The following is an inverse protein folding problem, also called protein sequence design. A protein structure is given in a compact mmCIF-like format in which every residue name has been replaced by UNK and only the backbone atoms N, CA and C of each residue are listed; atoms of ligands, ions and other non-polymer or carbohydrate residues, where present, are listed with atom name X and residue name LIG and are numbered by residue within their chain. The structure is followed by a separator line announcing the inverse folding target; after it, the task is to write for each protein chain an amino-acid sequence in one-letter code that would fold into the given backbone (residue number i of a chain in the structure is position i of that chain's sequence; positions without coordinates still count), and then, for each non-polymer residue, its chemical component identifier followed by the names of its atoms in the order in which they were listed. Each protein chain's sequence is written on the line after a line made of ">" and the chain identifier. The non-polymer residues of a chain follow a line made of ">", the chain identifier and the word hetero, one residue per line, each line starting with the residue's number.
data_IF_074716840712
#
_entry.id   IF_074716840712
#
_cell.length_a   1.000
_cell.length_b   1.000
_cell.length_c   1.000
_cell.angle_alpha   90.00
_cell.angle_beta   90.00
_cell.angle_gamma   90.00
#
_symmetry.space_group_name_H-M   'P 1'
#
loop_
_entity.id
_entity.type
_entity.pdbx_description
1 polymer ?
#
# COMPACT_ATOMS: atom_id res chain seq x y z
N UNK A 1 7.87 1.25 -4.51
CA UNK A 1 9.40 1.71 -5.08
C UNK A 1 9.47 3.41 -5.05
N UNK A 2 9.80 3.67 -4.17
CA UNK A 2 10.72 5.30 -3.70
C UNK A 2 11.78 5.70 -4.34
N UNK A 3 12.38 4.67 -5.25
CA UNK A 3 13.88 4.71 -5.50
C UNK A 3 14.43 5.90 -6.47
N UNK A 4 13.35 6.16 -7.07
CA UNK A 4 13.51 7.57 -7.86
C UNK A 4 13.32 8.75 -6.66
N UNK A 5 12.71 8.90 -5.90
CA UNK A 5 12.59 9.91 -5.20
C UNK A 5 13.73 10.17 -3.92
N UNK A 6 14.45 8.63 -3.61
CA UNK A 6 15.44 8.28 -2.85
C UNK A 6 16.67 8.57 -3.06
N UNK A 7 16.34 8.62 -4.73
CA UNK A 7 17.89 8.47 -5.14
C UNK A 7 18.11 10.16 -5.44
N UNK A 8 17.20 10.78 -6.02
CA UNK A 8 16.88 12.73 -6.05
C UNK A 8 17.43 13.14 -4.33
N UNK A 9 17.23 12.39 -3.64
CA UNK A 9 17.73 12.68 -2.03
C UNK A 9 19.15 12.44 -1.77
N UNK A 10 20.13 11.77 -2.23
CA UNK A 10 20.98 11.31 -2.01
C UNK A 10 21.88 11.62 -2.65
N UNK A 11 21.08 12.21 -3.89
CA UNK A 11 22.30 13.85 -5.18
C UNK A 11 21.77 15.09 -5.11
N UNK A 12 21.65 15.50 -3.69
CA UNK A 12 21.30 17.05 -3.48
C UNK A 12 21.87 18.13 -4.35
N UNK A 13 23.53 18.05 -4.66
CA UNK A 13 24.87 18.23 -5.83
C UNK A 13 23.80 18.29 -6.92
N UNK A 14 23.59 17.49 -7.21
CA UNK A 14 22.94 17.32 -8.72
C UNK A 14 21.34 18.03 -8.60
N UNK A 15 20.45 18.16 -7.54
CA UNK A 15 19.24 18.57 -7.72
C UNK A 15 18.68 19.81 -6.75
N UNK A 16 19.61 20.86 -6.49
CA UNK A 16 19.68 21.47 -5.73
C UNK A 16 18.10 22.23 -5.53
N UNK A 17 17.44 22.21 -6.46
CA UNK A 17 15.82 23.13 -6.55
C UNK A 17 14.43 21.84 -5.61
N UNK A 18 15.14 20.71 -5.91
CA UNK A 18 14.17 19.53 -5.36
C UNK A 18 13.60 19.88 -3.91
N UNK A 19 12.56 19.31 -3.84
CA UNK A 19 11.83 19.71 -2.01
C UNK A 19 12.54 18.32 -1.62
N UNK A 20 13.41 18.77 -0.22
CA UNK A 20 13.48 18.12 0.88
C UNK A 20 12.68 17.09 1.60
N UNK A 21 10.98 17.29 0.90
CA UNK A 21 10.43 16.43 1.96
C UNK A 21 9.79 15.13 0.68
N UNK A 22 9.50 14.30 1.15
CA UNK A 22 9.21 13.10 0.48
C UNK A 22 8.11 13.05 -0.45
N UNK A 23 6.48 13.82 1.38
CA UNK A 23 5.32 14.08 0.92
C UNK A 23 5.23 15.05 -0.47
N UNK A 24 5.75 16.18 -0.72
CA UNK A 24 5.88 17.52 -1.79
C UNK A 24 5.64 16.27 -3.53
N UNK A 25 6.38 15.48 -3.45
CA UNK A 25 5.68 14.49 -4.66
C UNK A 25 4.97 13.29 -4.34
N UNK A 26 3.97 12.83 -3.68
CA UNK A 26 2.88 12.39 -3.58
C UNK A 26 1.78 12.37 -3.81
N UNK A 27 1.70 13.85 -4.34
CA UNK A 27 0.55 14.53 -5.44
C UNK A 27 1.02 13.85 -6.84
N UNK A 28 1.92 13.77 -7.35
CA UNK A 28 2.66 13.86 -9.04
C UNK A 28 2.83 12.20 -8.91
N UNK A 29 2.75 11.32 -7.72
CA UNK A 29 2.48 9.71 -7.45
C UNK A 29 1.30 9.67 -8.18
N UNK A 30 0.24 10.44 -7.26
CA UNK A 30 -1.18 9.96 -7.17
C UNK A 30 -2.08 10.49 -8.57
N UNK A 31 -1.19 11.40 -8.92
CA UNK A 31 -1.26 11.95 -10.44
C UNK A 31 -0.76 10.94 -11.72
N UNK A 32 0.45 10.02 -11.49
CA UNK A 32 0.74 9.53 -12.44
C UNK A 32 -0.78 7.45 -12.38
N UNK A 33 -0.56 7.32 -10.76
CA UNK A 33 -2.04 6.33 -10.67
C UNK A 33 -2.98 6.67 -11.25
N UNK A 34 -3.74 8.12 -11.11
CA UNK A 34 -5.25 8.60 -12.26
C UNK A 34 -4.97 8.45 -13.55
N UNK A 35 -3.52 8.65 -14.16
CA UNK A 35 -3.43 8.42 -15.72
C UNK A 35 -3.02 7.09 -15.95
N UNK A 36 -2.99 6.12 -15.11
CA UNK A 36 -2.53 4.31 -15.11
C UNK A 36 -3.74 3.96 -15.29
N UNK A 37 -4.86 4.33 -14.29
CA UNK A 37 -6.35 3.87 -14.10
C UNK A 37 -7.02 4.13 -15.42
N UNK A 38 -7.33 5.59 -15.90
CA UNK A 38 -7.52 5.65 -16.76
C UNK A 38 -7.16 5.58 -18.17
N UNK A 39 -6.56 5.07 -18.25
CA UNK A 39 -5.65 4.45 -19.53
C UNK A 39 -6.21 2.91 -19.93
N UNK A 40 -5.58 2.33 -18.43
CA UNK A 40 -6.47 1.16 -18.24
C UNK A 40 -8.04 0.90 -18.39
N UNK A 41 -8.50 1.93 -18.35
CA UNK A 41 -10.19 2.10 -18.44
C UNK A 41 -10.39 2.00 -19.55
N UNK A 42 -9.87 3.07 -20.48
CA UNK A 42 -9.59 3.22 -21.46
C UNK A 42 -9.56 2.17 -22.60
N UNK A 43 -8.51 1.48 -22.40
CA UNK A 43 -8.07 0.05 -22.82
C UNK A 43 -9.05 -0.84 -22.65
N UNK A 44 -9.75 -1.17 -21.41
CA UNK A 44 -11.11 -2.09 -21.31
C UNK A 44 -11.99 -2.16 -22.16
N UNK A 45 -12.46 -0.67 -22.31
CA UNK A 45 -13.64 0.14 -23.03
C UNK A 45 -13.58 -0.36 -24.38
N UNK A 46 -12.21 0.27 -24.97
CA UNK A 46 -11.68 -0.20 -26.38
C UNK A 46 -11.98 -1.71 -26.62
N UNK A 47 -11.34 -2.61 -25.72
CA UNK A 47 -11.32 -3.71 -25.96
C UNK A 47 -12.20 -4.70 -26.15
N UNK A 48 -12.97 -4.52 -25.09
CA UNK A 48 -14.63 -4.88 -24.99
C UNK A 48 -15.71 -4.44 -26.10
N UNK A 49 -15.46 -3.26 -26.65
CA UNK A 49 -16.12 -2.72 -27.84
C UNK A 49 -15.45 -3.70 -29.02
N UNK A 50 -14.23 -3.41 -29.18
CA UNK A 50 -13.49 -4.53 -30.24
C UNK A 50 -14.72 -5.83 -30.08
N UNK A 51 -14.26 -6.48 -29.22
CA UNK A 51 -14.83 -7.89 -28.89
C UNK A 51 -16.44 -7.80 -29.34
N UNK A 52 -17.26 -6.74 -28.90
CA UNK A 52 -18.51 -6.67 -29.28
C UNK A 52 -18.62 -6.88 -30.38
N UNK A 53 -17.98 -6.18 -31.26
CA UNK A 53 -18.11 -5.69 -32.78
C UNK A 53 -17.78 -6.92 -33.68
N UNK A 54 -16.95 -8.01 -33.02
CA UNK A 54 -16.54 -9.12 -33.58
C UNK A 54 -17.62 -10.42 -33.38
N UNK A 55 -17.95 -10.55 -32.02
CA UNK A 55 -18.71 -11.47 -31.05
C UNK A 55 -20.56 -11.36 -30.95
N UNK A 56 -20.44 -10.10 -31.20
CA UNK A 56 -21.90 -9.41 -30.87
C UNK A 56 -22.10 -9.66 -29.38
N UNK A 57 -21.54 -9.96 -28.26
CA UNK A 57 -22.06 -10.37 -27.05
C UNK A 57 -21.39 -9.46 -25.98
N UNK A 58 -22.20 -9.12 -25.10
CA UNK A 58 -22.41 -7.98 -23.88
C UNK A 58 -21.72 -6.70 -23.67
N UNK A 59 -22.76 -6.11 -22.71
CA UNK A 59 -21.75 -4.27 -22.53
C UNK A 59 -21.24 -4.91 -21.57
N UNK A 60 -20.20 -3.55 -21.57
CA UNK A 60 -18.98 -3.32 -20.28
C UNK A 60 -19.93 -3.47 -19.20
N UNK A 61 -19.75 -4.07 -18.09
CA UNK A 61 -20.66 -4.09 -17.55
C UNK A 61 -19.68 -3.58 -15.54
N UNK A 62 -20.29 -2.05 -15.33
CA UNK A 62 -19.67 -1.84 -14.08
C UNK A 62 -20.69 -1.75 -13.12
N UNK A 63 -20.40 -2.22 -11.39
CA UNK A 63 -20.97 -2.89 -10.67
C UNK A 63 -21.22 -1.05 -9.76
N UNK A 64 -22.36 -0.45 -10.08
CA UNK A 64 -22.46 1.10 -9.75
C UNK A 64 -22.51 0.90 -7.99
N UNK A 65 -22.95 -0.23 -7.56
CA UNK A 65 -23.22 0.01 -5.46
C UNK A 65 -21.69 -0.68 -5.48
N UNK A 66 -20.37 -0.94 -6.19
CA UNK A 66 -19.43 -0.97 -5.81
C UNK A 66 -18.44 0.24 -5.20
N UNK A 67 -19.02 1.18 -5.99
CA UNK A 67 -18.38 2.55 -6.91
C UNK A 67 -17.79 3.23 -5.39
N UNK A 68 -18.95 3.42 -4.28
CA UNK A 68 -18.82 4.54 -3.59
C UNK A 68 -18.08 3.61 -2.50
N UNK A 69 -17.89 2.05 -1.89
CA UNK A 69 -16.69 1.67 -1.24
C UNK A 69 -15.93 1.92 -1.68
N UNK A 70 -15.23 2.01 -3.31
CA UNK A 70 -14.41 1.79 -3.79
C UNK A 70 -13.70 3.23 -3.87
N UNK A 71 -14.69 3.84 -3.34
CA UNK A 71 -13.82 5.55 -3.48
C UNK A 71 -13.24 5.78 -1.90
N UNK A 72 -13.96 5.10 -0.91
CA UNK A 72 -13.34 5.19 0.45
C UNK A 72 -12.70 4.68 0.77
N UNK A 73 -12.12 3.55 0.12
CA UNK A 73 -10.94 2.45 0.16
C UNK A 73 -10.13 3.01 -0.29
N UNK A 74 -9.94 4.00 -1.49
CA UNK A 74 -8.92 5.30 -1.80
C UNK A 74 -8.82 6.23 -0.98
N UNK A 75 -9.28 6.34 -0.35
CA UNK A 75 -9.20 7.76 0.92
C UNK A 75 -8.11 7.13 1.73
N UNK A 76 -8.85 6.13 1.90
CA UNK A 76 -8.03 5.42 3.78
C UNK A 76 -6.60 4.72 2.95
N UNK A 77 -6.62 4.60 1.45
CA UNK A 77 -5.25 3.81 1.10
C UNK A 77 -4.77 5.33 1.06
N UNK A 78 -4.69 6.70 0.76
CA UNK A 78 -4.02 8.20 0.43
C UNK A 78 -3.69 8.39 1.78
N UNK A 79 -4.19 8.38 3.23
CA UNK A 79 -3.87 8.67 4.21
C UNK A 79 -2.96 7.31 4.73
N UNK A 80 -3.45 5.80 4.62
CA UNK A 80 -1.83 5.14 4.99
C UNK A 80 -0.68 5.47 3.94
N UNK A 81 -0.74 5.54 2.95
CA UNK A 81 0.57 5.87 2.03
C UNK A 81 0.96 7.07 2.67
N UNK A 82 0.48 8.22 2.96
CA UNK A 82 0.86 9.21 3.43
C UNK A 82 1.68 9.24 4.88
N UNK A 83 1.50 8.33 5.52
CA UNK A 83 1.80 7.74 6.99
C UNK A 83 3.17 7.15 6.68
N UNK A 84 3.12 6.01 5.45
CA UNK A 84 4.11 5.39 5.14
C UNK A 84 4.96 6.39 4.90
N UNK A 85 4.65 7.12 3.91
CA UNK A 85 5.89 8.25 3.37
C UNK A 85 6.70 9.22 4.45
N UNK A 86 6.04 9.58 5.32
CA UNK A 86 6.03 9.92 6.46
C UNK A 86 7.49 9.79 7.44
N UNK A 87 7.03 7.87 7.85
CA UNK A 87 7.43 6.77 8.33
C UNK A 87 8.47 6.65 7.47
N UNK A 88 9.14 6.58 6.03
CA UNK A 88 10.29 6.21 4.93
C UNK A 88 11.51 7.67 5.70
N UNK A 89 10.71 8.92 5.83
CA UNK A 89 11.53 9.92 6.11
C UNK A 89 12.15 10.00 7.22
N UNK A 90 11.23 9.64 8.71
CA UNK A 90 12.00 9.26 9.81
C UNK A 90 12.65 7.92 10.07
N UNK A 91 12.55 7.10 9.83
CA UNK A 91 12.86 5.75 10.06
C UNK A 91 13.83 4.78 8.54
N UNK A 92 14.32 5.91 7.47
CA UNK A 92 14.77 5.23 6.30
C UNK A 92 14.06 4.23 6.04
N UNK A 93 14.22 3.95 4.94
CA UNK A 93 13.28 2.92 3.53
C UNK A 93 13.84 1.58 4.30
N UNK A 94 15.19 1.12 4.54
CA UNK A 94 15.10 -0.59 5.03
C UNK A 94 14.41 -0.44 6.44
N UNK A 95 13.98 0.08 7.11
CA UNK A 95 13.35 -0.15 8.51
C UNK A 95 11.94 -0.04 8.50
N UNK A 96 11.71 1.24 7.79
CA UNK A 96 10.15 1.62 7.83
C UNK A 96 9.03 0.22 7.10
N UNK A 97 9.88 -0.01 5.58
CA UNK A 97 9.17 -0.79 4.75
C UNK A 97 8.97 -2.40 5.96
N UNK A 98 9.60 -3.27 6.17
CA UNK A 98 9.16 -3.99 7.31
C UNK A 98 8.41 -3.78 7.84
N UNK A 99 8.81 -3.07 8.68
CA UNK A 99 7.06 -2.66 10.33
C UNK A 99 6.16 -2.20 9.32
N UNK A 100 6.01 -1.52 8.26
CA UNK A 100 4.53 -1.37 8.18
C UNK A 100 3.99 -2.47 6.68
N UNK A 101 5.06 -3.87 6.53
CA UNK A 101 4.25 -4.67 6.13
C UNK A 101 3.91 -5.70 7.14
N UNK A 102 4.27 -5.22 7.87
CA UNK A 102 3.96 -6.56 9.26
C UNK A 102 2.94 -6.15 10.05
N UNK A 103 2.40 -4.44 10.74
CA UNK A 103 1.90 -3.94 11.64
C UNK A 103 0.51 -3.70 11.32
N UNK A 104 0.14 -3.14 9.98
CA UNK A 104 -1.08 -3.50 9.60
C UNK A 104 -2.14 -4.76 8.88
N UNK A 105 -1.06 -5.56 9.03
CA UNK A 105 -0.82 -6.92 8.47
C UNK A 105 -2.14 -7.98 10.09
N UNK A 106 -0.79 -7.48 11.30
CA UNK A 106 -1.46 -7.95 12.59
C UNK A 106 -2.66 -7.02 13.04
N UNK A 107 -3.35 -6.03 12.46
CA UNK A 107 -4.56 -5.27 12.82
C UNK A 107 -5.94 -6.08 11.66
N UNK A 108 -5.34 -6.15 10.59
CA UNK A 108 -6.09 -7.12 9.84
C UNK A 108 -6.56 -8.03 10.04
N UNK A 109 -5.13 -9.24 10.76
CA UNK A 109 -5.71 -10.73 10.78
C UNK A 109 -6.40 -10.46 12.35
N UNK A 110 -5.99 -9.81 12.87
CA UNK A 110 -7.21 -9.26 14.23
C UNK A 110 -8.69 -9.25 14.10
N UNK A 111 -8.92 -8.10 13.36
CA UNK A 111 -9.88 -7.81 12.71
C UNK A 111 -10.91 -9.25 11.56
N UNK A 112 -9.81 -9.95 11.09
CA UNK A 112 -10.57 -11.65 10.61
C UNK A 112 -10.91 -12.54 11.40
N UNK A 113 -10.08 -12.58 12.56
CA UNK A 113 -10.34 -13.32 13.80
C UNK A 113 -11.88 -12.71 14.81
N UNK A 114 -11.80 -11.93 15.30
CA UNK A 114 -12.75 -11.15 16.14
C UNK A 114 -14.22 -10.72 15.21
N UNK A 115 -13.82 -10.07 14.05
CA UNK A 115 -15.18 -9.78 13.19
C UNK A 115 -15.96 -10.72 13.00
N UNK A 116 -15.08 -11.46 11.26
CA UNK A 116 -15.56 -12.34 10.78
C UNK A 116 -15.61 -13.89 11.23
N UNK A 117 -14.98 -14.05 11.98
CA UNK A 117 -14.73 -15.14 12.66
C UNK A 117 -13.97 -16.16 11.81
N UNK A 118 -13.29 -15.94 10.63
CA UNK A 118 -12.64 -16.95 9.79
C UNK A 118 -12.54 -18.03 10.17
N UNK A 119 -11.22 -17.68 11.00
CA UNK A 119 -10.65 -18.69 11.64
C UNK A 119 -11.21 -18.95 12.67
N UNK A 120 -11.59 -20.53 12.77
CA UNK A 120 -12.52 -21.13 14.05
C UNK A 120 -11.39 -22.43 14.22
N UNK A 121 -11.36 -22.60 15.40
CA UNK A 121 -10.98 -23.91 16.36
C UNK A 121 -9.70 -23.91 17.08
N UNK A 122 -9.35 -24.39 17.76
CA UNK A 122 -8.76 -24.03 18.92
C UNK A 122 -6.91 -24.34 18.45
N UNK A 123 -6.57 -25.36 17.96
CA UNK A 123 -5.68 -25.81 16.74
C UNK A 123 -4.97 -24.35 16.21
N UNK A 124 -6.05 -23.92 15.21
CA UNK A 124 -5.65 -22.86 14.16
C UNK A 124 -5.45 -21.91 14.99
N UNK A 125 -6.24 -21.39 16.09
CA UNK A 125 -5.84 -20.38 17.05
C UNK A 125 -4.70 -20.17 17.74
N UNK A 126 -4.05 -21.47 17.97
CA UNK A 126 -3.20 -21.29 18.44
C UNK A 126 -1.82 -21.00 17.87
N UNK A 127 -1.51 -22.18 16.61
CA UNK A 127 -0.98 -21.34 15.21
C UNK A 127 -1.17 -20.45 14.84
N UNK A 128 -1.75 -19.43 14.86
CA UNK A 128 -2.03 -17.87 14.70
C UNK A 128 -1.51 -17.41 15.58
N UNK A 129 -1.68 -17.31 16.77
CA UNK A 129 -1.14 -16.36 17.90
C UNK A 129 0.76 -16.73 17.84
N UNK A 130 1.07 -17.86 17.61
CA UNK A 130 2.31 -18.38 17.61
C UNK A 130 2.79 -17.15 16.55
N UNK A 131 2.24 -16.94 15.18
CA UNK A 131 2.91 -16.36 14.01
C UNK A 131 2.53 -15.06 14.42
N UNK A 132 1.54 -14.62 14.55
CA UNK A 132 1.80 -13.32 15.87
C UNK A 132 2.37 -12.78 16.73
N UNK A 133 2.93 -13.56 17.53
CA UNK A 133 4.02 -13.59 18.59
C UNK A 133 5.51 -13.64 17.68
N UNK A 134 5.51 -14.31 16.50
CA UNK A 134 6.71 -14.42 15.70
C UNK A 134 6.86 -12.65 15.19
N UNK A 135 5.94 -12.23 14.26
CA UNK A 135 5.56 -11.26 13.64
C UNK A 135 6.16 -10.09 14.74
N UNK A 136 5.50 -9.88 15.83
CA UNK A 136 5.48 -8.97 16.69
C UNK A 136 6.93 -8.89 17.08
N UNK A 137 7.50 -10.31 17.58
CA UNK A 137 8.52 -10.12 17.74
C UNK A 137 9.63 -9.72 16.73
N UNK A 138 9.62 -9.85 15.73
CA UNK A 138 10.40 -9.26 14.57
C UNK A 138 10.35 -7.56 14.31
N UNK A 139 9.04 -7.14 14.37
CA UNK A 139 8.64 -6.11 14.33
C UNK A 139 9.92 -4.90 15.76
N UNK A 140 9.23 -5.65 17.16
CA UNK A 140 9.91 -5.22 17.94
C UNK A 140 12.01 -5.12 17.65
N UNK A 141 11.89 -6.16 17.07
CA UNK A 141 13.90 -6.18 16.57
C UNK A 141 14.11 -5.21 15.47
N UNK A 142 13.75 -5.36 14.34
CA UNK A 142 13.44 -4.12 13.81
C UNK A 142 13.78 -2.72 14.02
N UNK A 143 12.48 -2.21 15.30
CA UNK A 143 12.51 -1.03 15.83
C UNK A 143 13.63 -0.34 17.01
N UNK A 144 13.68 -1.93 17.72
CA UNK A 144 15.21 -1.67 18.24
C UNK A 144 16.55 -1.52 17.64
N UNK A 145 16.38 -2.27 15.78
CA UNK A 145 18.00 -2.35 15.37
C UNK A 145 17.69 -0.80 14.65
N UNK A 146 16.86 0.44 14.59
CA UNK A 146 17.19 1.64 14.57
C UNK A 146 17.79 2.14 15.54
N UNK A 147 17.43 1.95 17.39
CA UNK A 147 18.50 2.85 18.60
C UNK A 147 19.70 2.30 18.40
N UNK A 148 19.99 1.27 18.19
CA UNK A 148 20.98 1.29 18.14
C UNK A 148 22.16 1.41 16.92
N UNK A 149 21.46 1.77 15.79
CA UNK A 149 22.61 2.42 14.45
C UNK A 149 22.55 3.68 15.22
N UNK A 150 22.12 4.59 15.98
CA UNK A 150 22.21 5.69 15.92
C UNK A 150 23.00 6.17 17.17
N UNK A 151 23.77 4.94 18.12
CA UNK A 151 24.60 4.75 19.21
C UNK A 151 25.71 4.55 18.59
#
# INVERSE_FOLDING_TARGET
>A
MWTPISYIRSHPEEFPKAPADSISYQFSFYCGGLCVGVCVFIIYTLAIRRYRAIYRRNRPWFNPSGAVPTMLGGIIFAIGMSLFVIAIDNLDQAIAYPICAMAPNLVVLSWSILYFKEITGRRNLTFLASAYGLTLTGVILIAISKEFSFA
#
